data_IF_596749481011
#
_entry.id   IF_596749481011
#
_cell.length_a   1.000
_cell.length_b   1.000
_cell.length_c   1.000
_cell.angle_alpha   90.00
_cell.angle_beta   90.00
_cell.angle_gamma   90.00
#
_symmetry.space_group_name_H-M   'P 1'
#
loop_
_entity.id
_entity.type
_entity.pdbx_description
1 polymer ?
#
# COMPACT_ATOMS: atom_id res chain seq x y z
N UNK A 1 -19.67 7.75 -32.68
CA UNK A 1 -20.41 9.36 -33.36
C UNK A 1 -21.88 10.07 -32.40
N UNK A 2 -22.04 10.04 -31.14
CA UNK A 2 -22.94 10.62 -30.39
C UNK A 2 -23.16 11.92 -30.84
N UNK A 3 -24.35 12.23 -32.48
CA UNK A 3 -25.14 13.35 -32.13
C UNK A 3 -26.10 13.27 -31.41
N UNK A 4 -26.25 13.43 -29.91
CA UNK A 4 -27.45 14.06 -29.32
C UNK A 4 -27.32 15.49 -29.73
N UNK A 5 -28.28 15.66 -30.91
CA UNK A 5 -28.71 17.12 -31.42
C UNK A 5 -28.83 17.85 -29.98
N UNK A 6 -28.19 19.04 -29.46
CA UNK A 6 -28.43 19.80 -28.86
C UNK A 6 -29.77 20.72 -28.53
N UNK A 7 -30.27 20.94 -27.73
CA UNK A 7 -31.55 21.44 -27.88
C UNK A 7 -31.40 23.28 -27.23
N UNK A 8 -31.83 24.11 -28.44
CA UNK A 8 -31.40 25.55 -28.71
C UNK A 8 -32.87 26.30 -28.22
N UNK A 9 -32.92 27.04 -27.36
CA UNK A 9 -33.95 27.91 -26.96
C UNK A 9 -33.85 29.23 -27.80
N UNK A 10 -34.58 29.58 -28.62
CA UNK A 10 -34.06 31.05 -29.03
C UNK A 10 -35.23 32.09 -29.05
N UNK A 11 -35.47 33.63 -28.57
CA UNK A 11 -36.58 34.26 -28.31
C UNK A 11 -35.82 35.82 -28.39
N UNK A 12 -36.77 35.68 -29.27
CA UNK A 12 -36.53 37.20 -30.12
C UNK A 12 -38.26 37.85 -30.75
N UNK A 13 -38.52 38.53 -30.82
CA UNK A 13 -39.99 39.55 -31.14
C UNK A 13 -39.67 39.70 -32.42
N UNK A 14 -38.59 39.72 -33.57
CA UNK A 14 -38.27 40.15 -34.59
C UNK A 14 -38.81 38.73 -35.44
N UNK A 15 -39.52 38.52 -35.88
CA UNK A 15 -39.86 37.23 -36.62
C UNK A 15 -38.89 36.75 -37.57
N UNK A 16 -38.35 38.00 -38.65
CA UNK A 16 -37.46 37.50 -39.73
C UNK A 16 -35.98 37.37 -39.03
N UNK A 17 -35.52 37.89 -37.65
CA UNK A 17 -34.54 37.30 -37.62
C UNK A 17 -34.37 36.24 -36.11
N UNK A 18 -35.73 35.81 -35.89
CA UNK A 18 -35.74 34.36 -35.38
C UNK A 18 -35.86 33.42 -36.61
N UNK A 19 -36.64 33.46 -37.51
CA UNK A 19 -36.01 32.50 -38.06
C UNK A 19 -35.25 32.52 -38.80
N UNK A 20 -34.67 33.31 -39.32
CA UNK A 20 -33.12 32.88 -39.83
C UNK A 20 -32.06 32.61 -39.10
N UNK A 21 -32.04 32.99 -37.39
CA UNK A 21 -30.70 32.28 -37.03
C UNK A 21 -31.66 30.98 -36.48
N UNK A 22 -33.05 30.63 -36.76
CA UNK A 22 -33.84 28.80 -36.00
C UNK A 22 -33.36 28.14 -37.49
N UNK A 23 -33.24 28.76 -38.77
CA UNK A 23 -32.89 27.94 -40.22
C UNK A 23 -31.36 27.60 -39.98
N UNK A 24 -30.67 28.60 -39.49
CA UNK A 24 -28.89 28.19 -39.50
C UNK A 24 -28.74 27.31 -38.73
N UNK A 25 -29.40 27.41 -37.59
CA UNK A 25 -28.80 26.56 -36.42
C UNK A 25 -29.63 25.41 -36.46
N UNK A 26 -30.87 25.07 -37.21
CA UNK A 26 -31.68 23.81 -37.18
C UNK A 26 -30.36 23.16 -38.53
N UNK A 27 -29.86 23.79 -39.49
CA UNK A 27 -29.23 23.63 -40.71
C UNK A 27 -27.69 23.29 -39.81
N UNK A 28 -27.21 23.22 -38.94
CA UNK A 28 -26.11 23.09 -38.28
C UNK A 28 -26.29 21.56 -37.29
N UNK A 29 -27.36 20.97 -37.35
CA UNK A 29 -27.36 20.25 -36.53
C UNK A 29 -28.33 19.96 -35.59
N UNK A 30 -28.66 21.52 -35.18
CA UNK A 30 -29.21 21.73 -33.61
C UNK A 30 -30.69 21.41 -33.33
N UNK A 31 -31.21 20.70 -32.65
CA UNK A 31 -33.14 21.54 -32.25
C UNK A 31 -32.85 22.60 -31.66
N UNK A 32 -34.09 23.11 -32.73
CA UNK A 32 -34.07 24.92 -31.97
C UNK A 32 -35.90 25.17 -31.44
N UNK A 33 -36.16 25.41 -30.73
CA UNK A 33 -37.22 25.60 -29.65
C UNK A 33 -37.40 27.29 -29.99
N UNK A 34 -38.54 28.11 -30.39
CA UNK A 34 -38.35 29.43 -31.01
C UNK A 34 -39.29 30.02 -29.76
N UNK A 35 -39.46 31.35 -29.68
CA UNK A 35 -40.41 32.19 -28.70
C UNK A 35 -40.22 33.48 -28.52
N UNK A 36 -42.12 34.33 -29.29
CA UNK A 36 -41.68 35.37 -29.49
C UNK A 36 -41.89 36.50 -28.48
N UNK A 37 -41.43 36.20 -27.10
CA UNK A 37 -41.43 37.50 -26.26
C UNK A 37 -40.56 36.40 -24.80
N UNK A 38 -40.07 36.96 -23.74
CA UNK A 38 -39.73 36.63 -23.03
C UNK A 38 -40.72 35.63 -21.65
N UNK A 39 -41.72 35.99 -22.06
CA UNK A 39 -42.97 35.03 -21.43
C UNK A 39 -42.87 33.66 -21.88
N UNK A 40 -43.43 33.75 -23.09
CA UNK A 40 -43.53 31.95 -23.79
C UNK A 40 -41.84 31.55 -23.38
N UNK A 41 -41.01 32.97 -24.10
CA UNK A 41 -39.13 32.15 -23.82
C UNK A 41 -39.45 31.35 -22.35
N UNK A 42 -39.61 31.77 -21.23
CA UNK A 42 -39.94 31.44 -19.56
C UNK A 42 -40.78 29.88 -19.80
N UNK A 43 -41.78 29.97 -20.63
CA UNK A 43 -42.97 28.90 -20.27
C UNK A 43 -41.94 27.57 -21.01
N UNK A 44 -41.64 27.69 -22.21
CA UNK A 44 -40.52 26.60 -22.95
C UNK A 44 -39.39 26.40 -22.09
N UNK A 45 -38.61 27.24 -21.83
CA UNK A 45 -37.94 26.85 -20.78
C UNK A 45 -38.33 25.86 -20.06
N UNK A 46 -38.90 25.60 -18.85
CA UNK A 46 -39.41 25.07 -17.59
C UNK A 46 -39.92 23.45 -18.28
N UNK A 47 -40.59 23.71 -19.32
CA UNK A 47 -41.64 22.43 -19.92
C UNK A 47 -40.07 21.81 -21.06
N UNK A 48 -39.58 22.04 -21.86
CA UNK A 48 -38.41 21.63 -22.52
C UNK A 48 -37.20 21.43 -22.11
N UNK A 49 -36.65 22.50 -21.31
CA UNK A 49 -35.23 22.26 -20.38
C UNK A 49 -34.27 22.60 -21.73
N UNK A 50 -34.08 23.04 -22.42
CA UNK A 50 -32.85 23.33 -23.32
C UNK A 50 -31.84 23.47 -23.15
N UNK A 51 -30.75 23.19 -23.48
CA UNK A 51 -28.86 22.71 -23.21
C UNK A 51 -28.67 24.31 -23.48
N UNK A 52 -29.12 24.99 -23.98
CA UNK A 52 -28.66 26.44 -24.59
C UNK A 52 -29.58 27.47 -24.87
N UNK A 53 -29.77 28.86 -24.12
CA UNK A 53 -30.93 29.88 -24.85
C UNK A 53 -30.21 30.93 -24.94
N UNK A 54 -30.58 31.11 -26.25
CA UNK A 54 -30.22 32.69 -26.99
C UNK A 54 -31.34 33.69 -27.20
N UNK A 55 -31.24 34.97 -26.52
CA UNK A 55 -32.05 36.04 -26.08
C UNK A 55 -32.25 36.81 -26.71
N UNK A 56 -32.78 37.83 -27.69
CA UNK A 56 -33.01 39.56 -27.60
C UNK A 56 -32.78 39.82 -25.72
N UNK A 57 -32.50 41.33 -25.83
CA UNK A 57 -32.83 42.09 -24.25
C UNK A 57 -33.90 43.24 -24.34
N UNK A 58 -34.17 43.33 -26.10
CA UNK A 58 -34.98 44.44 -26.30
C UNK A 58 -36.39 43.77 -26.58
N UNK A 59 -36.91 42.71 -25.88
CA UNK A 59 -38.62 42.79 -25.99
C UNK A 59 -39.53 43.09 -25.53
N UNK A 60 -41.08 42.83 -26.35
CA UNK A 60 -41.91 43.09 -25.34
C UNK A 60 -42.63 42.23 -24.03
N UNK A 61 -43.35 42.94 -22.49
CA UNK A 61 -43.24 42.33 -21.39
C UNK A 61 -42.43 41.63 -20.59
N UNK A 62 -41.63 40.53 -21.17
CA UNK A 62 -40.31 40.61 -20.51
C UNK A 62 -39.06 40.90 -21.44
N UNK A 63 -38.18 41.70 -20.41
CA UNK A 63 -36.64 41.99 -20.95
C UNK A 63 -35.66 40.75 -21.23
N UNK A 64 -34.48 40.64 -22.31
CA UNK A 64 -33.78 39.50 -21.90
C UNK A 64 -32.87 39.76 -20.28
N UNK A 65 -32.96 40.93 -20.23
CA UNK A 65 -32.26 41.16 -18.62
C UNK A 65 -33.02 40.29 -17.46
N UNK A 66 -33.98 40.92 -17.41
CA UNK A 66 -35.15 40.03 -16.24
C UNK A 66 -35.56 38.85 -16.27
N UNK A 67 -35.05 38.35 -17.79
CA UNK A 67 -35.13 36.74 -18.56
C UNK A 67 -34.57 35.82 -17.86
N UNK A 68 -32.83 36.35 -17.90
CA UNK A 68 -31.65 35.91 -17.34
C UNK A 68 -31.89 35.87 -15.84
N UNK A 69 -32.55 36.95 -15.71
CA UNK A 69 -32.70 37.00 -13.47
C UNK A 69 -33.35 35.77 -12.98
N UNK A 70 -34.84 35.99 -14.06
CA UNK A 70 -35.11 34.28 -13.66
C UNK A 70 -34.87 32.87 -13.71
N UNK A 71 -34.37 32.72 -14.97
CA UNK A 71 -33.51 31.61 -15.07
C UNK A 71 -32.84 31.34 -14.08
N UNK A 72 -31.77 32.41 -13.94
CA UNK A 72 -30.92 32.07 -12.48
C UNK A 72 -31.50 31.85 -11.09
N UNK A 73 -32.53 32.31 -11.09
CA UNK A 73 -33.26 32.30 -9.53
C UNK A 73 -34.14 31.16 -9.69
N UNK A 74 -33.76 29.69 -10.81
CA UNK A 74 -34.61 29.05 -10.55
C UNK A 74 -33.17 27.59 -10.55
N UNK A 75 -32.32 27.76 -10.46
CA UNK A 75 -31.06 27.74 -10.06
C UNK A 75 -30.46 26.23 -10.87
N UNK A 76 -30.84 26.57 -12.37
CA UNK A 76 -30.67 25.45 -13.54
C UNK A 76 -29.56 26.22 -14.39
N UNK A 77 -27.95 25.61 -14.08
CA UNK A 77 -26.78 26.08 -15.02
C UNK A 77 -27.34 26.36 -16.49
N UNK A 78 -28.06 27.10 -17.03
CA UNK A 78 -28.43 27.03 -19.00
C UNK A 78 -27.44 27.84 -19.27
N UNK A 79 -26.31 27.77 -20.39
CA UNK A 79 -25.73 28.59 -20.62
C UNK A 79 -26.27 29.64 -21.71
N UNK A 80 -26.51 30.88 -21.56
CA UNK A 80 -27.22 32.07 -21.98
C UNK A 80 -26.32 32.75 -22.89
N UNK A 81 -26.90 33.05 -24.29
CA UNK A 81 -26.10 33.60 -24.92
C UNK A 81 -27.25 35.39 -25.77
N UNK A 82 -26.59 36.35 -25.58
CA UNK A 82 -27.54 37.18 -25.53
C UNK A 82 -27.22 38.13 -27.06
N UNK A 83 -27.98 38.15 -27.82
CA UNK A 83 -28.14 38.14 -28.99
C UNK A 83 -28.76 39.99 -29.16
N UNK A 84 -27.89 41.38 -29.33
CA UNK A 84 -29.46 42.37 -29.46
C UNK A 84 -28.37 43.57 -30.15
N UNK A 85 -29.47 44.67 -30.57
CA UNK A 85 -29.10 45.41 -32.01
C UNK A 85 -28.76 46.66 -31.00
N UNK A 86 -29.04 46.65 -29.46
CA UNK A 86 -28.92 47.84 -28.92
C UNK A 86 -27.10 47.53 -28.44
N UNK A 87 -26.06 48.70 -29.24
CA UNK A 87 -25.19 48.71 -29.26
C UNK A 87 -24.32 49.52 -27.65
N UNK A 88 -25.33 49.50 -26.55
CA UNK A 88 -25.13 50.15 -25.40
C UNK A 88 -23.97 49.16 -24.27
N UNK A 89 -23.15 50.05 -24.41
CA UNK A 89 -22.26 48.86 -24.02
C UNK A 89 -21.79 48.79 -22.33
N UNK A 90 -23.75 49.58 -21.42
CA UNK A 90 -23.73 49.19 -20.40
C UNK A 90 -24.65 47.93 -20.29
N UNK A 91 -25.42 47.54 -21.11
CA UNK A 91 -26.19 46.84 -20.89
C UNK A 91 -25.87 45.20 -21.50
N UNK A 92 -24.70 45.36 -22.26
CA UNK A 92 -23.63 44.17 -22.66
C UNK A 92 -22.68 43.86 -21.68
N UNK A 93 -22.60 44.81 -21.11
CA UNK A 93 -21.98 44.48 -18.98
C UNK A 93 -22.62 43.28 -18.38
N UNK A 94 -24.13 44.41 -18.01
CA UNK A 94 -24.74 43.55 -17.12
C UNK A 94 -25.52 42.49 -17.06
N UNK A 95 -25.68 41.69 -18.71
CA UNK A 95 -25.89 40.66 -19.48
C UNK A 95 -24.63 39.67 -18.85
N UNK A 96 -23.12 39.86 -18.98
CA UNK A 96 -22.30 39.41 -18.97
C UNK A 96 -21.92 39.08 -16.99
N UNK A 97 -22.60 40.09 -16.60
CA UNK A 97 -22.89 40.03 -14.85
C UNK A 97 -23.86 39.52 -14.32
N UNK A 98 -24.72 38.68 -15.24
CA UNK A 98 -25.60 37.90 -14.69
C UNK A 98 -25.58 36.48 -14.94
N UNK A 99 -24.03 36.43 -15.65
CA UNK A 99 -24.02 35.08 -15.70
C UNK A 99 -24.17 34.91 -17.50
N UNK A 100 -24.52 35.65 -18.18
CA UNK A 100 -24.37 35.17 -20.05
C UNK A 100 -23.14 34.66 -20.84
N UNK A 101 -22.90 33.67 -20.95
CA UNK A 101 -21.99 33.00 -21.63
C UNK A 101 -21.48 33.79 -22.40
N UNK A 102 -21.99 34.21 -23.71
CA UNK A 102 -21.94 35.76 -24.44
C UNK A 102 -22.52 36.81 -24.93
N UNK A 103 -22.28 38.16 -25.57
CA UNK A 103 -22.66 39.06 -26.01
C UNK A 103 -22.63 39.25 -27.55
N UNK A 104 -23.51 39.35 -28.08
CA UNK A 104 -23.20 39.51 -29.85
C UNK A 104 -24.18 40.92 -30.33
N UNK A 105 -24.04 41.65 -31.16
CA UNK A 105 -24.21 42.67 -31.38
C UNK A 105 -25.05 42.22 -32.97
N UNK A 106 -26.05 42.80 -33.19
CA UNK A 106 -27.20 42.90 -34.51
C UNK A 106 -26.67 43.50 -35.61
N UNK A 107 -26.31 44.10 -36.59
CA UNK A 107 -26.72 42.56 -37.59
C UNK A 107 -25.89 41.75 -37.51
N UNK A 108 -25.79 40.35 -37.09
CA UNK A 108 -24.75 39.71 -37.13
C UNK A 108 -24.94 39.23 -38.97
N UNK A 109 -23.70 39.79 -39.75
CA UNK A 109 -23.47 39.19 -40.94
C UNK A 109 -23.06 38.68 -40.72
N UNK A 110 -22.26 37.60 -40.34
CA UNK A 110 -21.29 36.58 -40.22
C UNK A 110 -22.60 35.66 -39.04
N UNK A 111 -23.37 34.74 -39.42
CA UNK A 111 -24.25 33.54 -38.76
C UNK A 111 -22.98 32.24 -37.77
N UNK A 112 -21.88 32.37 -38.62
CA UNK A 112 -20.77 31.58 -37.91
C UNK A 112 -20.12 32.17 -36.73
N UNK A 113 -19.85 33.13 -36.26
CA UNK A 113 -19.62 33.79 -35.18
C UNK A 113 -20.61 33.34 -33.60
N UNK A 114 -22.14 33.53 -34.44
CA UNK A 114 -23.07 32.78 -33.23
C UNK A 114 -22.97 31.17 -32.92
N UNK A 115 -22.31 30.40 -34.44
CA UNK A 115 -22.36 28.83 -34.20
C UNK A 115 -21.31 28.49 -32.53
N UNK A 116 -19.95 29.21 -33.14
CA UNK A 116 -18.76 29.39 -32.40
C UNK A 116 -19.41 29.82 -30.89
N UNK A 117 -19.87 30.37 -30.86
CA UNK A 117 -20.25 30.47 -29.22
C UNK A 117 -21.02 30.03 -28.78
N UNK A 118 -22.43 29.17 -29.62
CA UNK A 118 -23.02 28.32 -29.33
C UNK A 118 -21.91 27.32 -28.62
N UNK A 119 -21.15 26.58 -29.54
CA UNK A 119 -20.44 25.34 -29.63
C UNK A 119 -19.44 25.38 -28.39
N UNK A 120 -19.07 26.89 -27.97
CA UNK A 120 -18.03 27.06 -27.01
C UNK A 120 -18.90 27.01 -25.82
N UNK A 121 -19.61 27.28 -25.74
CA UNK A 121 -20.60 27.48 -24.68
C UNK A 121 -20.94 26.30 -23.95
N UNK A 122 -22.04 25.48 -24.93
CA UNK A 122 -22.43 23.74 -24.64
C UNK A 122 -21.21 22.98 -24.20
N UNK A 123 -19.70 23.01 -24.79
CA UNK A 123 -18.39 22.29 -24.82
C UNK A 123 -18.59 22.88 -22.96
N UNK A 124 -18.25 24.46 -22.73
CA UNK A 124 -18.33 24.69 -21.15
C UNK A 124 -19.05 24.11 -20.60
N UNK A 125 -20.47 24.01 -20.32
CA UNK A 125 -21.34 23.39 -19.82
C UNK A 125 -21.48 22.32 -19.65
N UNK A 126 -21.37 21.47 -20.89
CA UNK A 126 -20.73 19.70 -20.94
C UNK A 126 -19.69 19.48 -19.83
N UNK A 127 -18.30 20.27 -20.07
CA UNK A 127 -17.10 20.09 -18.96
C UNK A 127 -17.50 19.76 -17.69
N UNK A 128 -18.35 21.05 -17.56
CA UNK A 128 -18.69 21.00 -16.02
C UNK A 128 -19.55 19.70 -15.40
N UNK A 129 -20.77 19.81 -15.98
CA UNK A 129 -21.38 18.55 -15.64
C UNK A 129 -20.64 17.38 -15.57
N UNK A 130 -19.89 16.84 -16.92
CA UNK A 130 -18.57 15.93 -16.40
C UNK A 130 -17.84 15.62 -15.17
N UNK A 131 -17.12 17.21 -14.96
CA UNK A 131 -16.46 17.16 -13.96
C UNK A 131 -17.22 16.74 -12.72
N UNK A 132 -18.49 17.73 -12.37
CA UNK A 132 -18.93 17.18 -11.21
C UNK A 132 -19.56 16.01 -10.90
N UNK A 133 -19.89 15.00 -11.75
CA UNK A 133 -20.07 13.47 -12.00
C UNK A 133 -18.95 12.37 -11.43
N UNK A 134 -17.62 13.12 -12.10
CA UNK A 134 -15.83 12.67 -12.03
C UNK A 134 -15.63 12.83 -10.94
N UNK A 135 -15.65 14.13 -9.96
CA UNK A 135 -15.70 14.24 -8.74
C UNK A 135 -16.47 13.43 -7.87
N UNK A 136 -18.22 13.41 -7.53
CA UNK A 136 -18.84 12.41 -7.17
C UNK A 136 -18.33 11.20 -7.03
N UNK A 137 -17.87 10.67 -8.43
CA UNK A 137 -17.53 8.98 -8.46
C UNK A 137 -16.15 8.90 -8.16
N UNK A 138 -14.92 9.40 -7.82
CA UNK A 138 -14.01 9.70 -7.64
C UNK A 138 -14.01 9.97 -5.93
N UNK A 139 -15.13 10.29 -5.39
CA UNK A 139 -15.27 10.54 -3.73
C UNK A 139 -15.86 9.49 -3.36
N UNK A 140 -16.68 8.82 -4.06
CA UNK A 140 -17.42 7.49 -4.00
C UNK A 140 -16.64 6.19 -3.97
N UNK A 141 -15.48 6.20 -4.89
CA UNK A 141 -14.94 4.80 -5.25
C UNK A 141 -13.40 5.29 -4.27
N UNK A 142 -12.93 6.22 -3.29
CA UNK A 142 -12.10 6.82 -2.77
C UNK A 142 -12.47 6.27 -1.18
N UNK A 143 -14.06 6.20 -0.96
CA UNK A 143 -14.53 6.10 0.34
C UNK A 143 -14.43 4.48 0.54
N UNK A 144 -15.12 3.81 -0.83
CA UNK A 144 -14.96 2.60 -0.96
C UNK A 144 -13.37 1.85 -0.44
N UNK A 145 -12.57 2.29 -1.68
CA UNK A 145 -11.22 1.60 -1.43
C UNK A 145 -10.39 2.57 -0.18
N UNK A 146 -10.62 3.24 0.67
CA UNK A 146 -10.18 3.49 1.86
C UNK A 146 -10.91 2.76 2.74
N UNK A 147 -12.25 2.36 3.07
CA UNK A 147 -13.10 1.50 3.96
C UNK A 147 -12.29 -0.30 3.85
N UNK A 148 -12.31 -0.43 2.30
CA UNK A 148 -11.13 -1.90 2.31
C UNK A 148 -10.22 -1.85 2.74
N UNK A 149 -9.13 -1.01 2.76
CA UNK A 149 -7.23 -0.84 3.36
C UNK A 149 -7.74 -0.92 4.93
N UNK A 150 -8.68 -0.36 5.49
CA UNK A 150 -9.24 0.07 6.45
C UNK A 150 -9.27 -1.78 7.06
N UNK A 151 -10.09 -2.48 6.70
CA UNK A 151 -10.42 -3.84 6.96
C UNK A 151 -9.27 -4.86 6.85
N UNK A 152 -8.33 -4.20 5.74
CA UNK A 152 -7.06 -5.30 5.57
C UNK A 152 -6.40 -4.98 6.78
N UNK A 153 -5.88 -3.13 6.75
CA UNK A 153 -4.96 -2.98 8.22
C UNK A 153 -5.61 -3.94 9.55
N UNK A 154 -7.04 -3.98 9.77
CA UNK A 154 -7.17 -4.43 11.00
C UNK A 154 -6.96 -6.23 10.98
N UNK A 155 -6.86 -6.70 9.98
CA UNK A 155 -7.14 -8.24 9.63
C UNK A 155 -5.07 -8.64 9.85
N UNK A 156 -4.22 -7.67 9.07
CA UNK A 156 -3.17 -7.47 9.57
C UNK A 156 -2.36 -7.10 10.98
N UNK A 157 -3.14 -6.37 11.47
CA UNK A 157 -2.42 -6.26 12.85
C UNK A 157 -2.94 -7.36 13.63
N UNK A 158 -3.91 -8.16 13.40
CA UNK A 158 -4.55 -9.10 14.11
C UNK A 158 -4.05 -10.41 14.26
N UNK A 159 -3.50 -10.50 12.96
CA UNK A 159 -2.42 -11.65 12.52
C UNK A 159 -0.75 -11.18 13.17
N UNK A 160 -0.58 -10.20 13.47
CA UNK A 160 0.62 -9.03 14.28
C UNK A 160 0.62 -9.79 15.42
N UNK A 161 -0.64 -9.71 16.07
CA UNK A 161 -0.71 -9.99 17.77
C UNK A 161 -0.63 -11.53 18.16
N UNK A 162 -0.97 -12.25 17.08
CA UNK A 162 -0.85 -13.49 17.25
C UNK A 162 0.74 -14.16 16.55
N UNK A 163 1.43 -13.42 15.80
CA UNK A 163 2.72 -13.91 16.17
C UNK A 163 3.55 -13.19 17.25
N UNK A 164 3.47 -12.20 18.02
CA UNK A 164 3.87 -11.29 19.25
C UNK A 164 3.39 -12.37 20.12
N UNK A 165 2.28 -12.48 20.38
CA UNK A 165 2.28 -13.74 21.33
C UNK A 165 2.95 -15.71 21.25
N UNK A 166 3.00 -15.62 20.24
CA UNK A 166 3.79 -16.61 20.26
C UNK A 166 5.15 -16.51 20.23
N UNK A 167 6.01 -15.46 20.14
CA UNK A 167 7.29 -15.23 20.36
C UNK A 167 7.72 -15.80 21.82
N UNK A 168 8.70 -16.51 21.97
CA UNK A 168 9.77 -16.08 23.88
C UNK A 168 9.84 -14.99 24.24
N UNK A 169 9.16 -14.59 25.59
CA UNK A 169 9.56 -13.75 26.38
C UNK A 169 10.99 -13.12 26.37
N UNK A 170 11.53 -11.75 26.12
CA UNK A 170 12.78 -11.75 25.96
C UNK A 170 13.21 -10.26 27.06
N UNK A 171 14.08 -10.45 27.86
CA UNK A 171 15.26 -11.21 27.69
C UNK A 171 14.99 -12.62 28.40
N UNK A 172 14.95 -14.05 28.31
CA UNK A 172 14.75 -14.89 28.74
C UNK A 172 16.26 -15.12 29.70
N UNK A 173 16.35 -15.70 30.99
CA UNK A 173 17.58 -16.19 31.43
C UNK A 173 17.79 -17.40 31.76
N UNK A 174 18.14 -18.49 31.94
CA UNK A 174 18.43 -19.69 31.94
C UNK A 174 19.92 -20.66 32.23
N UNK A 175 20.35 -20.21 33.56
CA UNK A 175 21.34 -21.25 33.87
C UNK A 175 22.50 -20.45 33.71
N UNK A 176 22.45 -19.39 33.53
CA UNK A 176 23.97 -17.91 33.09
C UNK A 176 23.66 -17.56 31.66
N UNK A 177 22.78 -18.65 30.54
CA UNK A 177 22.46 -18.11 29.67
C UNK A 177 21.60 -16.85 29.56
N UNK A 178 21.34 -16.22 28.54
CA UNK A 178 20.96 -15.19 28.82
C UNK A 178 20.59 -14.83 27.02
N UNK A 179 19.51 -15.38 26.28
CA UNK A 179 18.69 -15.06 25.74
C UNK A 179 17.46 -13.61 25.19
N UNK A 180 18.14 -12.81 24.29
CA UNK A 180 18.04 -11.88 23.95
C UNK A 180 17.24 -11.69 22.23
N UNK A 181 16.19 -11.02 22.19
CA UNK A 181 15.82 -11.16 20.30
C UNK A 181 15.08 -9.58 20.14
N UNK A 182 15.03 -9.41 19.04
CA UNK A 182 14.60 -8.54 18.29
C UNK A 182 13.85 -8.74 17.16
N UNK A 183 12.74 -8.32 16.92
CA UNK A 183 11.85 -8.62 15.40
C UNK A 183 11.57 -7.36 14.95
N UNK A 184 11.45 -6.50 13.90
CA UNK A 184 11.35 -5.33 12.86
C UNK A 184 10.90 -6.10 11.83
N UNK A 185 9.68 -6.15 12.01
CA UNK A 185 9.00 -6.22 10.61
C UNK A 185 8.87 -4.97 9.47
N UNK A 186 9.35 -5.25 8.35
CA UNK A 186 8.93 -4.74 7.36
C UNK A 186 7.71 -3.86 6.80
N UNK A 187 6.75 -4.57 7.28
CA UNK A 187 5.34 -4.38 6.81
C UNK A 187 4.49 -4.84 8.28
N UNK A 188 3.33 -4.97 8.47
CA UNK A 188 2.10 -6.18 9.76
C UNK A 188 3.06 -7.13 10.06
N UNK A 189 2.91 -7.94 9.31
CA UNK A 189 3.83 -9.30 9.40
C UNK A 189 5.03 -9.54 9.49
N UNK A 190 6.22 -10.55 9.74
CA UNK A 190 7.20 -10.94 9.38
C UNK A 190 6.75 -12.05 9.02
N UNK A 191 7.74 -12.74 7.86
CA UNK A 191 8.38 -13.52 7.44
C UNK A 191 9.86 -14.45 8.21
N UNK A 192 10.42 -13.32 9.11
CA UNK A 192 11.01 -13.83 10.03
C UNK A 192 10.28 -14.34 11.63
N UNK A 193 10.99 -15.66 12.19
CA UNK A 193 10.62 -16.18 13.21
C UNK A 193 11.31 -16.37 14.07
N UNK A 194 11.69 -16.12 15.57
CA UNK A 194 12.58 -16.84 16.74
C UNK A 194 11.97 -17.57 17.48
N UNK A 195 12.36 -18.33 18.30
CA UNK A 195 11.81 -19.55 18.75
C UNK A 195 12.94 -19.67 19.80
N UNK A 196 13.12 -20.02 21.08
CA UNK A 196 13.98 -21.04 21.79
C UNK A 196 13.31 -21.04 23.04
N UNK A 197 13.83 -22.34 23.74
CA UNK A 197 12.48 -23.17 24.98
C UNK A 197 13.64 -24.47 25.34
N UNK A 198 13.13 -24.32 26.36
CA UNK A 198 13.81 -25.63 27.39
C UNK A 198 13.35 -27.36 26.70
N UNK A 199 14.08 -28.24 26.53
CA UNK A 199 13.74 -29.37 25.93
C UNK A 199 13.48 -29.78 27.18
N UNK A 200 14.44 -29.59 27.90
CA UNK A 200 14.59 -30.96 29.42
C UNK A 200 15.66 -29.89 30.67
N UNK A 201 15.90 -30.64 31.63
CA UNK A 201 16.54 -29.95 32.37
C UNK A 201 17.77 -29.84 32.09
N UNK A 202 18.55 -30.46 31.42
CA UNK A 202 19.46 -30.29 30.80
C UNK A 202 20.07 -29.48 29.61
N UNK A 203 19.02 -29.58 28.74
CA UNK A 203 19.47 -28.84 27.09
C UNK A 203 18.16 -28.03 27.25
N UNK A 204 19.03 -26.77 26.02
CA UNK A 204 18.02 -25.67 25.32
C UNK A 204 17.90 -25.70 23.80
N UNK A 205 17.08 -25.49 23.36
CA UNK A 205 17.19 -24.94 22.00
C UNK A 205 16.60 -24.16 21.36
N UNK A 206 17.14 -23.61 20.30
CA UNK A 206 16.76 -22.47 20.21
C UNK A 206 17.00 -22.43 18.40
N UNK A 207 16.50 -21.46 17.78
CA UNK A 207 16.39 -21.24 16.08
C UNK A 207 15.75 -19.62 15.89
N UNK A 208 16.42 -19.29 14.67
CA UNK A 208 16.32 -18.73 13.90
C UNK A 208 15.31 -18.39 12.42
N UNK A 209 14.63 -18.02 12.08
CA UNK A 209 14.19 -18.92 10.61
C UNK A 209 13.67 -17.17 10.24
N UNK A 210 13.87 -17.37 8.60
CA UNK A 210 13.46 -16.44 7.68
C UNK A 210 12.73 -16.61 6.19
N UNK A 211 11.58 -16.64 6.44
CA UNK A 211 10.78 -17.23 5.24
C UNK A 211 10.85 -16.43 4.43
N UNK A 212 10.80 -17.11 2.74
CA UNK A 212 10.83 -16.61 1.63
C UNK A 212 9.82 -15.46 1.15
N UNK A 213 10.36 -14.09 0.97
CA UNK A 213 9.42 -12.87 0.44
C UNK A 213 8.29 -12.41 2.21
N UNK A 214 7.96 -11.64 2.23
CA UNK A 214 7.04 -11.04 3.12
C UNK A 214 5.52 -10.64 3.14
N UNK A 215 5.46 -10.51 4.10
CA UNK A 215 3.40 -10.22 4.15
C UNK A 215 2.85 -11.83 4.93
N UNK A 216 1.43 -11.60 3.95
CA UNK A 216 0.80 -12.93 5.01
C UNK A 216 1.09 -14.58 4.64
N UNK A 217 1.06 -14.45 3.43
CA UNK A 217 1.98 -16.05 3.11
C UNK A 217 3.19 -16.45 4.31
N UNK A 218 3.94 -15.44 3.73
CA UNK A 218 5.07 -15.82 4.86
C UNK A 218 4.72 -16.36 6.32
N UNK A 219 4.08 -15.06 6.85
CA UNK A 219 3.51 -15.11 8.44
C UNK A 219 2.96 -16.34 8.74
N UNK A 220 1.99 -17.28 7.75
CA UNK A 220 1.34 -18.37 7.87
C UNK A 220 2.55 -19.65 8.22
N UNK A 221 3.70 -19.34 7.62
CA UNK A 221 4.72 -20.98 7.53
C UNK A 221 5.60 -20.20 9.31
N UNK A 222 5.46 -18.68 9.64
CA UNK A 222 5.96 -18.86 10.92
C UNK A 222 5.66 -19.71 12.19
N UNK A 223 4.30 -19.23 11.83
CA UNK A 223 2.86 -20.10 12.75
C UNK A 223 3.05 -21.43 12.65
N UNK A 224 3.24 -22.47 11.55
CA UNK A 224 3.06 -23.56 11.11
C UNK A 224 4.85 -24.21 11.90
N UNK A 225 6.31 -23.24 11.61
CA UNK A 225 7.09 -23.45 12.03
C UNK A 225 6.90 -23.58 13.48
N UNK A 226 6.89 -23.37 14.74
CA UNK A 226 6.01 -22.98 16.08
C UNK A 226 5.34 -23.99 16.66
N UNK A 227 4.37 -24.66 15.32
CA UNK A 227 4.04 -25.72 15.66
C UNK A 227 4.45 -27.18 15.15
N UNK A 228 4.92 -27.15 14.53
CA UNK A 228 6.04 -28.04 14.08
C UNK A 228 6.86 -28.22 15.65
N UNK A 229 7.58 -27.26 15.68
CA UNK A 229 8.96 -27.57 16.40
C UNK A 229 8.07 -28.01 17.98
N UNK A 230 7.05 -27.14 18.25
CA UNK A 230 6.19 -27.22 20.15
C UNK A 230 5.66 -28.87 19.53
N UNK A 231 5.07 -29.08 18.44
CA UNK A 231 4.78 -30.97 18.12
C UNK A 231 5.98 -31.73 18.57
N UNK A 232 6.98 -31.59 17.79
CA UNK A 232 8.36 -32.42 17.80
C UNK A 232 8.70 -32.81 19.19
N UNK A 233 8.76 -31.52 20.24
CA UNK A 233 9.07 -31.68 21.25
C UNK A 233 8.14 -32.28 22.50
N UNK A 234 6.99 -32.33 22.13
CA UNK A 234 5.56 -33.01 22.88
C UNK A 234 5.85 -34.68 22.73
N UNK A 235 5.78 -34.79 21.15
CA UNK A 235 6.08 -36.34 20.81
C UNK A 235 7.50 -37.16 21.24
N UNK A 236 8.60 -36.15 21.54
CA UNK A 236 9.88 -36.80 22.08
C UNK A 236 9.75 -37.08 23.35
N UNK A 237 8.49 -35.70 24.30
CA UNK A 237 8.35 -36.34 25.93
C UNK A 237 7.99 -37.34 26.03
N UNK A 238 6.54 -37.61 25.05
CA UNK A 238 6.04 -38.95 25.52
C UNK A 238 6.36 -40.28 24.96
N UNK A 239 7.16 -40.24 23.89
CA UNK A 239 7.99 -41.24 23.61
C UNK A 239 9.57 -41.42 24.03
N UNK A 240 9.86 -42.21 25.40
CA UNK A 240 11.12 -41.83 25.88
C UNK A 240 12.21 -43.08 25.69
N UNK A 241 11.91 -43.21 24.14
CA UNK A 241 12.84 -43.99 23.24
C UNK A 241 13.35 -43.62 22.14
N UNK A 242 13.87 -41.90 21.86
CA UNK A 242 14.25 -41.08 21.08
C UNK A 242 15.55 -40.90 21.17
N UNK A 243 17.01 -41.55 20.10
CA UNK A 243 18.30 -40.96 20.28
C UNK A 243 18.89 -39.97 20.15
N UNK A 244 19.01 -38.93 20.93
CA UNK A 244 19.22 -37.68 21.14
C UNK A 244 18.59 -36.79 20.24
N UNK A 245 18.12 -35.53 20.60
CA UNK A 245 17.83 -34.52 19.99
C UNK A 245 18.71 -33.74 18.95
N UNK A 246 18.48 -34.29 17.84
CA UNK A 246 19.70 -33.66 17.00
C UNK A 246 18.52 -32.39 15.91
N UNK A 247 19.48 -31.21 15.64
CA UNK A 247 19.41 -29.97 15.05
C UNK A 247 18.76 -30.81 13.48
N UNK A 248 19.58 -31.41 12.90
CA UNK A 248 19.49 -31.98 11.69
C UNK A 248 18.03 -32.65 11.58
N UNK A 249 17.84 -33.74 12.48
CA UNK A 249 16.33 -34.25 12.13
C UNK A 249 15.30 -33.18 12.52
N UNK A 250 15.36 -32.01 12.92
CA UNK A 250 14.62 -31.68 13.16
C UNK A 250 14.27 -30.65 11.88
N UNK A 251 15.14 -30.37 11.45
CA UNK A 251 15.72 -29.49 10.13
C UNK A 251 14.71 -30.45 8.52
N UNK A 252 15.04 -31.80 8.96
CA UNK A 252 14.75 -32.68 8.08
C UNK A 252 12.83 -32.96 7.93
N UNK A 253 12.60 -33.10 9.41
CA UNK A 253 11.24 -32.99 9.62
C UNK A 253 10.40 -31.34 9.20
N UNK A 254 11.08 -30.74 9.47
CA UNK A 254 10.41 -29.00 8.65
C UNK A 254 10.25 -29.55 7.33
N UNK A 255 11.42 -29.52 6.50
CA UNK A 255 10.95 -30.09 5.13
C UNK A 255 10.15 -30.42 4.71
N UNK A 256 10.15 -31.72 5.02
CA UNK A 256 8.71 -32.45 4.60
C UNK A 256 7.55 -31.86 5.04
N UNK A 257 7.36 -31.48 6.14
CA UNK A 257 6.42 -30.74 6.37
C UNK A 257 5.19 -29.52 5.12
N UNK A 258 6.42 -28.86 4.97
CA UNK A 258 6.67 -27.55 4.33
C UNK A 258 6.14 -28.21 3.09
N UNK A 259 7.05 -28.88 2.20
CA UNK A 259 6.82 -29.26 0.90
C UNK A 259 5.42 -29.87 0.58
N UNK A 260 4.56 -30.90 1.77
CA UNK A 260 3.84 -31.27 1.68
C UNK A 260 2.49 -29.82 1.87
N UNK A 261 2.78 -29.06 2.41
CA UNK A 261 1.73 -27.83 2.65
C UNK A 261 1.64 -27.22 1.25
N UNK A 262 2.24 -27.41 0.29
CA UNK A 262 2.09 -26.65 -1.20
C UNK A 262 2.15 -25.46 -0.97
N UNK A 263 2.51 -24.64 0.10
CA UNK A 263 2.63 -22.82 0.14
C UNK A 263 3.45 -22.44 -1.11
N UNK A 264 4.67 -22.92 -1.84
CA UNK A 264 5.47 -22.84 -2.21
C UNK A 264 6.64 -21.69 -2.04
N UNK A 265 6.75 -21.87 -0.76
CA UNK A 265 7.51 -20.79 0.12
C UNK A 265 8.86 -21.62 0.67
N UNK A 266 9.57 -21.65 0.43
CA UNK A 266 10.58 -21.77 1.46
C UNK A 266 11.56 -20.98 2.61
N UNK A 267 12.05 -21.53 3.62
CA UNK A 267 12.69 -20.95 5.09
C UNK A 267 14.16 -21.14 4.68
N UNK A 268 15.17 -20.20 5.35
CA UNK A 268 16.25 -20.09 5.37
C UNK A 268 16.24 -20.36 7.01
N UNK A 269 16.80 -21.56 7.34
CA UNK A 269 16.49 -21.86 8.96
C UNK A 269 18.13 -22.37 9.93
N UNK A 270 18.39 -21.87 11.37
CA UNK A 270 19.56 -21.85 12.16
C UNK A 270 18.41 -22.08 12.99
N UNK A 271 18.93 -23.70 13.45
CA UNK A 271 18.93 -24.67 14.73
C UNK A 271 19.79 -25.25 15.61
N UNK A 272 19.55 -25.13 16.69
CA UNK A 272 21.01 -25.32 17.97
C UNK A 272 20.17 -25.84 19.22
N UNK A 273 21.03 -26.59 19.32
CA UNK A 273 20.60 -27.17 20.60
C UNK A 273 22.44 -27.12 21.61
N UNK A 274 21.48 -26.52 22.81
CA UNK A 274 22.68 -26.81 24.00
C UNK A 274 22.82 -27.45 24.87
N UNK A 275 23.50 -28.14 25.24
CA UNK A 275 23.83 -28.56 26.17
C UNK A 275 24.73 -28.49 27.33
N UNK A 276 23.48 -27.78 28.55
CA UNK A 276 24.51 -27.06 30.16
C UNK A 276 25.18 -27.81 30.82
N UNK A 277 25.36 -29.20 30.77
CA UNK A 277 25.74 -29.80 31.45
C UNK A 277 27.58 -30.09 30.67
N UNK A 278 27.73 -30.33 29.85
CA UNK A 278 28.56 -30.55 28.80
C UNK A 278 28.98 -29.15 28.08
N UNK A 279 28.58 -28.36 28.29
CA UNK A 279 28.80 -26.67 26.91
C UNK A 279 28.95 -27.18 25.87
N UNK A 280 28.59 -27.62 25.57
CA UNK A 280 28.74 -28.30 23.89
C UNK A 280 27.23 -27.32 22.84
N UNK A 281 27.46 -26.88 21.99
CA UNK A 281 26.44 -26.77 20.88
C UNK A 281 26.58 -27.57 19.94
N UNK A 282 25.38 -27.67 19.28
CA UNK A 282 25.30 -28.78 18.25
C UNK A 282 24.75 -27.27 17.38
N UNK A 283 24.64 -27.60 16.18
CA UNK A 283 24.02 -27.18 15.43
C UNK A 283 24.32 -27.16 13.94
N UNK A 284 22.63 -26.42 13.35
CA UNK A 284 22.63 -27.24 12.05
C UNK A 284 21.84 -25.88 11.08
N UNK A 285 22.23 -25.65 9.93
CA UNK A 285 21.79 -24.57 9.08
C UNK A 285 21.72 -25.39 7.63
N UNK A 286 20.13 -24.90 7.77
CA UNK A 286 19.54 -25.02 6.48
C UNK A 286 19.07 -23.34 5.97
N UNK A 287 20.57 -23.00 4.89
CA UNK A 287 19.99 -22.09 3.91
C UNK A 287 20.40 -21.08 4.11
N UNK A 288 20.43 -20.65 5.57
CA UNK A 288 20.57 -19.44 6.42
C UNK A 288 21.66 -18.49 6.16
N UNK A 289 21.51 -16.97 5.87
CA UNK A 289 22.63 -16.43 5.78
C UNK A 289 22.51 -14.90 6.35
N UNK A 290 22.87 -13.93 6.75
CA UNK A 290 24.58 -14.39 7.29
C UNK A 290 24.77 -15.47 8.10
N UNK A 291 26.14 -16.18 8.01
CA UNK A 291 26.46 -17.42 9.19
C UNK A 291 26.22 -16.45 10.83
N UNK A 292 26.15 -17.43 11.74
CA UNK A 292 26.03 -17.18 12.83
C UNK A 292 27.37 -16.66 13.02
N UNK A 293 27.20 -15.34 13.98
CA UNK A 293 28.83 -14.89 14.45
C UNK A 293 28.83 -15.19 15.87
N UNK A 294 29.58 -15.62 16.35
CA UNK A 294 30.30 -15.94 17.94
C UNK A 294 31.39 -14.93 18.32
N UNK A 295 31.82 -13.74 19.27
CA UNK A 295 31.99 -13.15 19.38
C UNK A 295 32.81 -13.87 21.13
N UNK A 296 33.81 -14.13 21.19
CA UNK A 296 34.79 -13.85 21.91
C UNK A 296 35.90 -13.36 22.61
N UNK A 297 35.99 -12.78 23.88
CA UNK A 297 37.44 -11.89 24.37
C UNK A 297 37.27 -10.73 22.94
N UNK A 298 36.68 -10.00 22.79
CA UNK A 298 36.89 -8.74 21.96
C UNK A 298 37.05 -9.43 20.55
N UNK A 299 36.86 -10.62 19.47
CA UNK A 299 36.94 -10.68 18.42
C UNK A 299 35.48 -11.64 18.02
N UNK A 300 34.99 -11.24 17.08
CA UNK A 300 33.97 -11.93 16.48
C UNK A 300 34.46 -12.42 15.04
N UNK A 301 34.06 -13.75 15.42
CA UNK A 301 34.37 -14.73 14.04
C UNK A 301 32.49 -15.21 13.61
N UNK A 302 32.91 -15.57 12.02
CA UNK A 302 31.47 -16.81 12.12
C UNK A 302 31.67 -17.96 12.39
N UNK A 303 30.96 -18.72 12.77
CA UNK A 303 30.47 -20.27 12.59
C UNK A 303 30.38 -20.80 11.37
N UNK A 304 31.06 -21.81 10.70
CA UNK A 304 30.97 -22.88 9.44
C UNK A 304 29.92 -23.03 9.64
N UNK A 305 29.28 -23.84 8.24
CA UNK A 305 28.31 -24.63 8.19
C UNK A 305 27.49 -24.07 7.09
N UNK A 306 26.99 -25.03 6.27
CA UNK A 306 26.66 -25.31 4.79
C UNK A 306 24.95 -25.72 5.03
N UNK A 307 24.01 -25.67 4.63
CA UNK A 307 22.87 -26.54 4.03
C UNK A 307 21.96 -25.87 2.94
N UNK A 308 21.19 -26.77 2.69
CA UNK A 308 20.02 -26.44 1.65
C UNK A 308 18.70 -25.35 2.35
N UNK A 309 18.44 -24.74 2.08
CA UNK A 309 17.20 -23.81 2.56
C UNK A 309 15.91 -25.16 2.47
N UNK A 310 15.24 -24.98 3.43
CA UNK A 310 14.39 -25.86 4.34
C UNK A 310 13.47 -25.48 3.59
N UNK A 311 12.14 -26.81 3.39
CA UNK A 311 11.35 -26.59 2.21
C UNK A 311 11.21 -26.68 0.58
N UNK A 312 12.43 -26.34 0.43
CA UNK A 312 12.48 -26.10 -1.22
C UNK A 312 13.10 -28.29 -1.80
N UNK A 313 13.64 -28.44 -1.36
CA UNK A 313 14.63 -29.74 -1.97
C UNK A 313 14.07 -31.36 -1.03
N UNK A 314 13.16 -31.59 -1.85
CA UNK A 314 12.87 -33.23 -1.12
C UNK A 314 13.89 -34.02 -0.72
N UNK A 315 15.10 -34.10 -1.19
CA UNK A 315 16.05 -34.87 -0.66
C UNK A 315 16.94 -33.98 -0.03
N UNK A 316 16.65 -33.05 0.47
CA UNK A 316 17.79 -32.18 1.43
C UNK A 316 18.13 -32.90 2.92
N UNK A 317 19.70 -33.40 2.73
CA UNK A 317 20.43 -33.99 3.86
C UNK A 317 20.89 -32.41 4.80
N UNK A 318 20.69 -32.68 5.79
CA UNK A 318 21.33 -31.48 7.13
C UNK A 318 22.26 -31.97 7.81
N UNK A 319 23.30 -31.27 7.56
CA UNK A 319 24.70 -31.82 8.56
C UNK A 319 24.72 -31.03 9.97
N UNK A 320 24.83 -31.77 11.00
CA UNK A 320 25.66 -30.94 12.47
C UNK A 320 26.48 -31.05 12.64
N UNK A 321 26.69 -29.68 13.40
CA UNK A 321 27.96 -28.89 13.34
C UNK A 321 28.20 -28.58 15.26
N UNK A 322 29.48 -29.79 15.91
CA UNK A 322 29.57 -30.05 17.37
C UNK A 322 30.68 -28.83 17.63
N UNK A 323 30.33 -28.03 18.40
CA UNK A 323 31.14 -26.97 19.02
C UNK A 323 31.34 -27.47 20.67
N UNK A 324 32.86 -26.83 21.16
CA UNK A 324 32.61 -26.37 22.86
C UNK A 324 31.98 -24.81 23.20
N UNK A 325 31.22 -24.80 23.38
CA UNK A 325 31.04 -23.03 24.11
C UNK A 325 31.96 -22.72 25.24
N UNK A 326 32.57 -21.27 25.16
CA UNK A 326 33.34 -20.65 25.73
C UNK A 326 33.00 -20.73 27.11
N UNK A 327 33.58 -20.28 28.33
CA UNK A 327 33.02 -19.73 29.44
C UNK A 327 32.02 -18.11 29.39
N UNK A 328 32.58 -17.68 28.31
CA UNK A 328 32.05 -16.07 28.02
C UNK A 328 31.89 -16.07 26.81
N UNK A 329 30.69 -15.68 26.38
CA UNK A 329 30.64 -15.60 24.83
C UNK A 329 29.26 -15.02 24.01
N UNK A 330 29.15 -14.28 23.62
CA UNK A 330 27.87 -14.08 22.89
C UNK A 330 28.02 -14.59 21.25
N UNK A 331 26.73 -15.08 21.17
CA UNK A 331 26.41 -15.55 19.87
C UNK A 331 25.43 -15.11 19.09
N UNK A 332 25.27 -14.09 18.28
CA UNK A 332 24.41 -13.14 17.38
C UNK A 332 23.94 -13.92 15.91
N UNK A 333 22.78 -14.34 15.92
CA UNK A 333 22.15 -14.50 14.91
C UNK A 333 21.65 -13.52 14.13
N UNK A 334 21.43 -13.03 12.85
CA UNK A 334 20.30 -11.89 11.93
C UNK A 334 20.30 -12.68 11.01
N UNK A 335 18.70 -12.49 10.70
CA UNK A 335 18.24 -12.44 9.36
C UNK A 335 18.90 -11.50 8.03
N UNK A 336 18.76 -12.34 7.00
CA UNK A 336 19.21 -11.79 5.65
C UNK A 336 18.68 -10.29 5.45
N UNK A 337 17.68 -9.41 5.89
CA UNK A 337 17.10 -8.00 6.23
C UNK A 337 18.35 -7.34 6.85
N UNK A 338 19.30 -8.10 7.53
CA UNK A 338 20.66 -6.98 7.49
C UNK A 338 21.43 -6.87 7.12
N UNK A 339 21.26 -7.37 6.07
CA UNK A 339 22.72 -6.60 5.30
C UNK A 339 22.26 -6.01 3.84
N UNK A 340 20.85 -5.41 3.89
CA UNK A 340 20.38 -3.87 3.75
C UNK A 340 20.81 -2.62 4.50
N UNK A 341 21.17 -2.96 5.31
CA UNK A 341 21.64 -2.24 6.50
C UNK A 341 22.76 -1.73 6.36
N UNK A 342 23.77 -2.88 5.89
CA UNK A 342 25.52 -2.72 5.91
C UNK A 342 26.21 -2.06 4.99
N UNK A 343 26.80 -1.37 5.21
CA UNK A 343 27.83 -0.50 4.48
C UNK A 343 28.72 -1.42 3.66
N UNK A 344 28.35 -1.03 2.13
CA UNK A 344 29.17 -2.19 1.28
C UNK A 344 28.17 -2.56 -0.03
N UNK A 345 28.79 -2.32 -1.34
CA UNK A 345 27.92 -2.03 -3.22
C UNK A 345 28.13 -3.65 -3.17
N UNK A 346 28.86 -4.54 -2.13
CA UNK A 346 28.45 -6.07 -2.71
C UNK A 346 28.53 -7.29 -1.25
N UNK A 347 27.74 -8.27 -1.69
CA UNK A 347 27.33 -9.41 -0.69
C UNK A 347 28.60 -9.63 0.30
N UNK A 348 29.88 -9.93 -0.60
CA UNK A 348 30.67 -10.13 -0.19
C UNK A 348 31.39 -8.86 0.82
N UNK A 349 31.12 -7.67 0.95
CA UNK A 349 31.55 -6.76 1.39
C UNK A 349 31.00 -6.71 2.68
N UNK A 350 29.39 -6.64 2.40
CA UNK A 350 28.80 -6.64 3.66
C UNK A 350 29.17 -7.95 4.62
N UNK A 351 29.04 -8.99 4.29
CA UNK A 351 29.34 -10.29 5.03
C UNK A 351 31.15 -9.85 5.57
N UNK A 352 31.75 -9.42 4.86
CA UNK A 352 33.11 -8.94 5.94
C UNK A 352 32.82 -7.98 7.12
N UNK A 353 32.16 -6.53 7.01
CA UNK A 353 31.79 -6.12 8.05
C UNK A 353 30.74 -6.07 9.37
N UNK A 354 30.11 -7.29 9.04
CA UNK A 354 29.02 -7.78 10.13
C UNK A 354 30.40 -8.28 11.34
N UNK A 355 30.92 -8.84 11.52
CA UNK A 355 32.04 -9.17 12.42
C UNK A 355 32.43 -8.23 13.09
N UNK A 356 32.61 -7.56 12.30
CA UNK A 356 33.61 -5.92 12.96
C UNK A 356 32.65 -5.07 13.86
N UNK A 357 31.41 -4.72 13.47
CA UNK A 357 30.03 -4.20 13.81
C UNK A 357 30.05 -5.10 15.30
N UNK A 358 30.06 -6.45 15.03
CA UNK A 358 29.67 -7.19 16.71
C UNK A 358 30.63 -6.60 17.15
N UNK A 359 31.75 -6.86 17.20
CA UNK A 359 32.93 -6.54 17.92
C UNK A 359 32.80 -5.13 18.26
N UNK A 360 32.50 -4.15 17.89
CA UNK A 360 31.96 -2.65 17.99
C UNK A 360 31.00 -2.75 18.89
N UNK A 361 29.98 -3.40 19.04
CA UNK A 361 28.76 -3.64 20.11
C UNK A 361 28.96 -4.33 20.64
N UNK A 362 30.05 -4.84 21.07
CA UNK A 362 30.20 -5.77 22.67
C UNK A 362 30.17 -6.89 22.86
N UNK A 363 29.25 -7.54 21.27
CA UNK A 363 28.41 -8.27 21.45
C UNK A 363 27.13 -8.56 22.14
N UNK A 364 26.40 -7.30 22.62
CA UNK A 364 25.22 -7.27 23.69
C UNK A 364 24.15 -6.87 22.14
N UNK A 365 23.06 -7.46 22.42
CA UNK A 365 21.54 -6.96 21.71
C UNK A 365 21.70 -5.28 22.25
N UNK A 366 21.67 -4.55 23.01
CA UNK A 366 21.52 -3.36 23.34
C UNK A 366 22.83 -2.50 22.29
N UNK A 367 23.76 -2.87 22.17
CA UNK A 367 25.42 -2.34 21.53
C UNK A 367 24.66 -2.37 19.74
N UNK A 368 24.55 -3.53 19.33
CA UNK A 368 24.07 -4.17 17.69
C UNK A 368 22.78 -3.16 17.96
N UNK A 369 21.79 -2.78 18.52
CA UNK A 369 20.63 -1.47 18.50
C UNK A 369 21.33 -0.48 18.02
N UNK A 370 22.19 0.06 18.57
CA UNK A 370 22.75 1.31 18.40
C UNK A 370 23.74 1.62 17.00
N UNK A 371 24.61 0.36 16.93
CA UNK A 371 25.49 0.28 15.76
C UNK A 371 24.71 0.32 14.66
N UNK A 372 24.00 -0.65 14.42
CA UNK A 372 22.89 -0.81 13.15
C UNK A 372 21.63 -0.18 13.45
N UNK A 373 21.46 1.09 13.92
CA UNK A 373 20.72 2.26 13.94
C UNK A 373 19.27 1.63 13.57
N UNK A 374 18.95 0.65 14.43
CA UNK A 374 17.69 -0.12 14.71
C UNK A 374 16.79 0.45 15.33
N UNK A 375 16.93 1.55 15.95
CA UNK A 375 15.84 2.51 16.71
C UNK A 375 15.24 3.31 15.56
N UNK A 376 16.02 4.40 14.53
CA UNK A 376 14.92 4.77 13.61
C UNK A 376 14.74 4.37 11.93
N UNK A 377 14.72 3.13 12.25
CA UNK A 377 14.50 2.44 10.66
C UNK A 377 12.61 2.69 10.50
N UNK A 378 12.60 3.68 9.02
CA UNK A 378 11.00 3.90 8.68
C UNK A 378 10.70 2.70 8.03
N UNK A 379 10.15 2.76 6.83
CA UNK A 379 9.90 1.22 5.93
C UNK A 379 11.34 0.72 5.73
N UNK A 380 11.21 -0.29 5.28
CA UNK A 380 12.57 -1.41 5.34
C UNK A 380 12.06 -2.47 3.98
N UNK A 381 12.97 -2.77 3.42
CA UNK A 381 12.78 -3.84 1.84
C UNK A 381 12.67 -5.12 2.29
N UNK A 382 12.56 -5.55 3.61
CA UNK A 382 12.55 -6.87 4.18
C UNK A 382 12.91 -6.77 5.48
N UNK A 383 12.04 -7.86 6.27
CA UNK A 383 11.95 -8.14 7.90
C UNK A 383 13.36 -8.23 8.50
N UNK A 384 13.69 -7.78 9.37
CA UNK A 384 14.85 -7.97 10.03
C UNK A 384 14.71 -8.64 11.84
N UNK A 385 15.11 -9.94 11.90
CA UNK A 385 15.13 -10.36 12.78
C UNK A 385 16.82 -10.70 13.22
N UNK A 386 16.79 -10.52 15.14
CA UNK A 386 18.22 -10.82 15.67
C UNK A 386 17.96 -11.63 17.13
N UNK A 387 18.96 -12.43 17.02
CA UNK A 387 18.76 -13.31 18.32
C UNK A 387 20.14 -13.14 18.72
N UNK A 388 20.44 -13.00 19.95
CA UNK A 388 21.80 -12.46 21.02
C UNK A 388 21.39 -13.45 21.80
N UNK A 389 22.67 -13.96 22.02
CA UNK A 389 22.56 -15.77 23.28
C UNK A 389 23.79 -15.44 24.01
N UNK A 390 23.74 -14.61 25.16
CA UNK A 390 25.19 -14.14 25.77
C UNK A 390 25.43 -14.90 27.14
N UNK A 391 26.42 -15.25 27.39
CA UNK A 391 26.71 -16.18 28.71
C UNK A 391 27.85 -15.17 29.59
N UNK A 392 28.12 -14.69 30.83
CA UNK A 392 28.88 -13.94 31.34
C UNK A 392 29.58 -12.75 30.86
N UNK A 393 29.19 -12.07 29.89
CA UNK A 393 29.77 -10.77 29.44
C UNK A 393 29.13 -9.66 30.60
N UNK A 394 30.85 -8.75 30.79
CA UNK A 394 30.68 -8.26 31.27
C UNK A 394 30.08 -6.45 31.21
#
# INVERSE_FOLDING_TARGET
MHKTSATLLIIDDDDVVRASLAAYLEDSGFKVLQATNGLQGLEVFQQEGPDLMICDLRMPQVDGLELIRRINALGVEVPVIVVSGAGVMNDAVEALRLGAADYLIKPLEDLAVLEHSVRRALDRARLRVENQLYREKLEATNRELQASLHLLQEDQNAGRQVQMNMLPVTPWQADGLNFAHQIIPSLYLSGDFVDYFRIDERRIAFYLADVSGHGASSAFVTVLLKFMTTRLLYEWRRGGTLPQFKPSDVLGHINRGLINCKLGKHVTMLGGVIDEESGMLTYSIGGHLPLPVLFENGQARYLEGRGLPVGLFEEAEYGDLVMQLPESFSLTLLSDGILDLLPGDTLKEKELALPQLVSQAGGTLGGLRQVLGLANLGEMPDDIALLVLSRNLA
#
